data_IF_230639666119
#
_entry.id   IF_230639666119
#
_cell.length_a   1.000
_cell.length_b   1.000
_cell.length_c   1.000
_cell.angle_alpha   90.00
_cell.angle_beta   90.00
_cell.angle_gamma   90.00
#
_symmetry.space_group_name_H-M   'P 1'
#
loop_
_entity.id
_entity.type
_entity.pdbx_description
1 polymer ?
#
# COMPACT_ATOMS: atom_id res chain seq x y z
N UNK A 1 -5.18 48.24 -37.78
CA UNK A 1 -5.73 47.57 -36.64
C UNK A 1 -5.29 46.06 -36.04
N UNK A 2 -4.75 45.56 -36.20
CA UNK A 2 -4.61 44.01 -35.63
C UNK A 2 -4.05 44.02 -34.00
N UNK A 3 -5.13 43.19 -33.28
CA UNK A 3 -5.15 42.81 -31.90
C UNK A 3 -4.77 41.36 -32.08
N UNK A 4 -3.38 41.49 -31.65
CA UNK A 4 -2.65 40.29 -31.42
C UNK A 4 -3.56 39.80 -29.71
N UNK A 5 -4.28 38.38 -30.16
CA UNK A 5 -5.00 37.74 -28.98
C UNK A 5 -3.81 36.69 -28.44
N UNK A 6 -2.94 36.82 -27.87
CA UNK A 6 -2.10 36.11 -26.89
C UNK A 6 -2.63 34.97 -26.66
N UNK A 7 -2.28 33.23 -27.15
CA UNK A 7 -2.57 32.47 -26.89
C UNK A 7 -2.96 32.29 -25.62
N UNK A 8 -3.82 31.61 -24.54
CA UNK A 8 -4.29 31.86 -23.15
C UNK A 8 -3.11 30.32 -22.99
N UNK A 9 -2.62 30.66 -21.68
CA UNK A 9 -1.62 29.78 -20.69
C UNK A 9 -2.46 28.38 -20.18
N UNK A 10 -2.08 27.18 -20.66
CA UNK A 10 -2.82 26.26 -20.47
C UNK A 10 -2.71 26.12 -19.01
N UNK A 11 -4.15 25.62 -18.44
CA UNK A 11 -4.62 25.47 -17.64
C UNK A 11 -3.86 24.85 -16.90
N UNK A 12 -3.26 25.22 -15.50
CA UNK A 12 -2.41 24.50 -15.05
C UNK A 12 -3.40 23.44 -14.15
N UNK A 13 -3.54 22.03 -14.87
CA UNK A 13 -3.81 21.03 -13.33
C UNK A 13 -3.60 21.26 -12.02
N UNK A 14 -4.67 21.39 -11.45
CA UNK A 14 -4.53 21.20 -9.95
C UNK A 14 -3.51 20.43 -9.18
N UNK A 15 -2.73 20.82 -8.43
CA UNK A 15 -1.43 19.79 -8.32
C UNK A 15 -2.07 18.60 -7.63
N UNK A 16 -2.06 17.59 -7.95
CA UNK A 16 -2.16 16.58 -7.30
C UNK A 16 -1.73 16.17 -5.83
N UNK A 17 -3.21 16.41 -5.09
CA UNK A 17 -2.50 15.72 -4.10
C UNK A 17 -1.94 14.48 -3.55
N UNK A 18 -0.94 14.39 -2.82
CA UNK A 18 0.01 13.14 -2.81
C UNK A 18 -0.19 12.96 -1.23
N UNK A 19 -0.47 12.01 -0.96
CA UNK A 19 -0.82 10.83 0.53
C UNK A 19 0.55 10.99 0.99
N UNK A 20 1.91 10.83 0.44
CA UNK A 20 2.91 10.77 0.33
C UNK A 20 4.30 11.76 0.25
N UNK A 21 5.18 12.03 0.84
CA UNK A 21 6.84 12.77 0.52
C UNK A 21 7.74 12.00 -0.28
N UNK A 22 7.71 12.38 -1.36
CA UNK A 22 9.14 11.90 -2.16
C UNK A 22 10.33 12.52 -1.09
N UNK A 23 11.00 11.77 -0.98
CA UNK A 23 12.28 11.32 -0.37
C UNK A 23 13.50 11.21 -1.53
N UNK A 24 14.62 11.94 -1.71
CA UNK A 24 15.49 11.33 -2.56
C UNK A 24 16.47 10.88 -1.22
N UNK A 25 16.47 9.48 -1.99
CA UNK A 25 17.30 8.73 -0.74
C UNK A 25 18.22 8.48 -1.77
N UNK A 26 19.68 8.09 -1.19
CA UNK A 26 20.88 7.53 -2.19
C UNK A 26 20.54 6.25 -1.97
N UNK A 27 20.57 5.22 -2.91
CA UNK A 27 20.87 3.98 -3.11
C UNK A 27 22.47 3.63 -2.62
N UNK A 28 22.36 2.36 -2.11
CA UNK A 28 23.76 1.83 -1.70
C UNK A 28 24.06 1.04 -2.97
N UNK A 29 25.66 0.76 -3.15
CA UNK A 29 25.82 -0.33 -4.61
C UNK A 29 25.22 -1.37 -4.20
N UNK A 30 24.44 -1.94 -3.28
CA UNK A 30 24.04 -3.52 -3.08
C UNK A 30 22.29 -2.99 -3.84
N UNK A 31 21.97 -2.04 -3.62
CA UNK A 31 20.37 -1.67 -3.59
C UNK A 31 20.59 -1.44 -5.06
N UNK A 32 21.09 -0.38 -5.76
CA UNK A 32 21.20 -0.36 -7.30
C UNK A 32 21.80 -1.68 -7.84
N UNK A 33 22.77 -2.62 -7.23
CA UNK A 33 22.69 -3.68 -8.24
C UNK A 33 21.32 -4.82 -8.07
N UNK A 34 20.47 -5.16 -6.52
CA UNK A 34 19.48 -5.45 -6.90
C UNK A 34 17.99 -5.00 -7.53
N UNK A 35 18.42 -3.33 -7.76
CA UNK A 35 16.75 -2.79 -8.62
C UNK A 35 17.65 -3.31 -10.19
N UNK A 36 19.07 -3.56 -10.59
CA UNK A 36 19.15 -3.75 -12.20
C UNK A 36 18.99 -5.43 -12.17
N UNK A 37 19.69 -6.15 -11.09
CA UNK A 37 19.03 -7.61 -11.49
C UNK A 37 18.26 -8.70 -10.90
N UNK A 38 17.20 -8.16 -10.05
CA UNK A 38 16.22 -8.67 -9.43
C UNK A 38 15.00 -8.19 -9.75
N UNK A 39 14.85 -6.75 -9.98
CA UNK A 39 14.07 -5.90 -10.62
C UNK A 39 13.04 -6.62 -11.89
N UNK A 40 13.81 -6.82 -12.55
CA UNK A 40 13.19 -7.86 -14.05
C UNK A 40 12.47 -8.98 -13.53
N UNK A 41 12.77 -9.69 -12.52
CA UNK A 41 12.18 -10.61 -11.86
C UNK A 41 10.65 -10.56 -11.09
N UNK A 42 11.44 -9.63 -10.10
CA UNK A 42 10.29 -9.25 -8.96
C UNK A 42 9.45 -8.01 -9.11
N UNK A 43 9.62 -7.19 -9.85
CA UNK A 43 9.42 -6.01 -10.66
C UNK A 43 7.74 -5.90 -11.37
N UNK A 44 7.22 -4.74 -11.23
CA UNK A 44 6.08 -4.93 -12.11
C UNK A 44 6.17 -3.29 -12.78
N UNK A 45 6.63 -3.39 -14.43
CA UNK A 45 6.76 -2.33 -14.83
C UNK A 45 6.04 -1.57 -14.98
N UNK A 46 6.68 0.16 -14.90
CA UNK A 46 5.48 1.32 -14.39
C UNK A 46 4.73 1.27 -15.88
N UNK A 47 3.34 1.51 -15.86
CA UNK A 47 2.31 1.61 -16.72
C UNK A 47 2.78 2.50 -17.94
N UNK A 48 3.02 1.78 -19.56
CA UNK A 48 3.52 3.26 -20.38
C UNK A 48 2.13 2.73 -21.39
N UNK A 49 1.13 3.94 -21.94
CA UNK A 49 0.81 4.05 -22.59
C UNK A 49 -0.67 3.52 -21.95
N UNK A 50 -1.64 2.49 -23.10
CA UNK A 50 -2.73 1.99 -22.87
C UNK A 50 -2.29 0.20 -21.95
N UNK A 51 -1.10 -0.01 -21.51
CA UNK A 51 -0.98 -0.57 -20.46
C UNK A 51 -2.25 -0.69 -19.20
N UNK A 52 -3.18 -2.17 -19.68
CA UNK A 52 -4.19 -2.15 -19.15
C UNK A 52 -3.74 -2.69 -17.78
N UNK A 53 -4.87 -3.18 -17.26
CA UNK A 53 -5.25 -3.80 -16.07
C UNK A 53 -4.60 -5.53 -16.10
N UNK A 54 -3.60 -5.77 -14.84
CA UNK A 54 -2.77 -7.08 -14.85
C UNK A 54 -3.76 -8.30 -14.66
N UNK A 55 -3.12 -9.10 -15.70
CA UNK A 55 -3.44 -10.59 -15.32
C UNK A 55 -2.65 -11.00 -14.15
N UNK A 56 -3.39 -11.15 -12.56
CA UNK A 56 -2.78 -11.35 -11.57
C UNK A 56 -2.58 -12.87 -11.86
N UNK A 57 -2.87 -13.87 -12.41
CA UNK A 57 -2.64 -15.44 -12.93
C UNK A 57 -1.47 -15.67 -13.71
N UNK A 58 -0.99 -14.91 -14.31
CA UNK A 58 -0.42 -14.73 -15.13
C UNK A 58 1.43 -14.55 -14.77
N UNK A 59 0.70 -13.12 -14.00
CA UNK A 59 2.01 -12.69 -13.25
C UNK A 59 3.10 -13.83 -12.16
N UNK A 60 1.71 -13.77 -11.39
CA UNK A 60 2.43 -15.39 -10.66
C UNK A 60 2.62 -16.46 -11.22
N UNK A 61 1.54 -17.21 -12.19
CA UNK A 61 2.12 -18.70 -12.62
C UNK A 61 0.71 -19.00 -11.77
N UNK A 62 0.04 -18.95 -11.41
CA UNK A 62 -0.85 -19.30 -10.50
C UNK A 62 -2.08 -18.88 -9.80
N UNK A 63 -3.17 -19.02 -9.30
CA UNK A 63 -4.42 -18.74 -8.77
C UNK A 63 -4.32 -18.81 -7.31
N UNK A 64 -3.97 -17.69 -6.50
CA UNK A 64 -3.60 -17.96 -5.24
C UNK A 64 -4.86 -16.51 -4.60
N UNK A 65 -5.44 -16.25 -3.12
CA UNK A 65 -5.52 -15.64 -2.59
C UNK A 65 -4.45 -13.97 -2.55
N UNK A 66 -4.58 -12.73 -3.35
CA UNK A 66 -3.59 -11.64 -3.31
C UNK A 66 -4.28 -10.74 -2.20
N UNK A 67 -2.77 -10.38 -1.63
CA UNK A 67 -2.92 -9.14 -0.87
C UNK A 67 -1.71 -8.35 -0.90
N UNK A 68 -2.56 -6.98 -1.18
CA UNK A 68 -1.59 -5.64 -1.66
C UNK A 68 -1.08 -5.07 -0.33
N UNK A 69 -0.10 -4.83 -0.01
CA UNK A 69 0.81 -3.59 1.42
C UNK A 69 1.01 -2.80 0.64
N UNK A 70 0.20 -1.34 0.76
CA UNK A 70 0.56 -0.10 0.97
C UNK A 70 1.60 0.58 1.65
N UNK A 71 2.94 1.37 1.08
CA UNK A 71 4.15 2.00 1.44
C UNK A 71 5.00 0.65 2.25
N UNK A 72 5.04 -0.14 1.92
CA UNK A 72 6.01 -1.30 2.49
C UNK A 72 7.25 -0.88 2.92
N UNK A 73 7.74 0.51 2.66
CA UNK A 73 9.13 1.19 2.95
C UNK A 73 10.45 -0.29 3.17
N UNK A 74 10.54 -1.12 3.47
CA UNK A 74 11.90 -1.52 3.17
C UNK A 74 11.40 -2.99 3.22
N UNK A 75 10.01 -3.40 3.10
CA UNK A 75 9.35 -4.89 3.08
C UNK A 75 9.19 -5.73 3.86
N UNK A 76 9.92 -5.21 5.36
CA UNK A 76 9.71 -5.95 6.93
C UNK A 76 7.99 -7.16 7.00
N UNK A 77 7.03 -6.38 6.81
CA UNK A 77 5.97 -6.70 6.93
C UNK A 77 5.85 -7.63 5.98
N UNK A 78 5.72 -7.20 5.08
CA UNK A 78 5.26 -7.66 3.56
C UNK A 78 6.06 -8.88 3.27
N UNK A 79 7.24 -9.14 3.54
CA UNK A 79 8.09 -10.57 3.37
C UNK A 79 8.48 -10.99 4.40
N UNK A 80 7.62 -10.61 5.66
CA UNK A 80 7.57 -12.06 7.05
C UNK A 80 6.38 -12.59 6.99
N UNK A 81 5.50 -12.04 6.33
CA UNK A 81 3.59 -12.40 5.51
C UNK A 81 3.92 -13.21 4.57
N UNK A 82 4.82 -12.95 3.43
CA UNK A 82 4.94 -13.72 2.48
C UNK A 82 5.62 -15.05 2.33
N UNK A 83 6.28 -14.93 3.28
CA UNK A 83 7.22 -16.42 3.69
C UNK A 83 6.54 -17.37 5.13
N UNK A 84 5.43 -16.71 5.96
CA UNK A 84 4.68 -17.83 6.42
C UNK A 84 3.64 -17.96 5.77
N UNK A 85 2.77 -17.40 4.96
CA UNK A 85 2.21 -17.72 3.54
C UNK A 85 2.10 -18.12 2.34
N UNK A 86 3.15 -19.38 2.02
CA UNK A 86 2.81 -19.58 0.63
C UNK A 86 2.06 -20.15 -0.25
N UNK A 87 1.18 -20.23 0.49
CA UNK A 87 -0.29 -20.12 -0.70
C UNK A 87 -1.50 -18.81 -0.72
N UNK A 88 -0.59 -17.69 -0.73
CA UNK A 88 -0.68 -16.32 -0.90
C UNK A 88 0.20 -15.69 -1.54
N UNK A 89 -0.51 -14.74 -2.25
CA UNK A 89 0.50 -14.12 -3.40
C UNK A 89 0.69 -12.47 -2.91
N UNK A 90 1.49 -12.00 -2.90
CA UNK A 90 2.08 -10.43 -1.98
C UNK A 90 2.17 -9.86 -2.99
N UNK A 91 1.83 -8.58 -2.96
CA UNK A 91 2.03 -6.92 -3.65
C UNK A 91 2.34 -6.29 -3.36
N UNK A 92 3.49 -5.03 -3.15
CA UNK A 92 3.95 -4.06 -2.42
C UNK A 92 4.39 -3.13 -2.78
N UNK A 93 3.50 -1.99 -2.90
CA UNK A 93 3.46 -0.83 -3.62
C UNK A 93 4.42 0.14 -2.45
N UNK A 94 5.70 0.66 -3.12
CA UNK A 94 6.62 1.63 -2.55
C UNK A 94 6.85 2.88 -3.74
N UNK A 95 7.42 4.39 -3.16
CA UNK A 95 7.70 5.03 -3.85
C UNK A 95 9.15 5.49 -4.11
N UNK A 96 9.95 4.87 -2.67
CA UNK A 96 10.79 5.12 -2.21
C UNK A 96 11.84 4.29 -2.99
N UNK A 97 12.74 4.16 -4.34
CA UNK A 97 13.54 3.58 -4.82
C UNK A 97 14.63 2.24 -3.71
N UNK A 98 15.13 2.92 -2.29
CA UNK A 98 15.78 2.57 -1.37
C UNK A 98 15.16 1.34 -0.54
N UNK A 99 13.96 1.56 -0.12
CA UNK A 99 13.07 0.48 0.22
C UNK A 99 13.06 -0.15 -0.60
N UNK A 100 12.48 -0.50 -1.96
CA UNK A 100 12.50 -1.33 -3.14
C UNK A 100 13.64 -2.44 -2.91
N UNK A 101 14.50 -1.93 -2.91
CA UNK A 101 16.13 -2.29 -3.78
C UNK A 101 16.55 -3.33 -1.99
N UNK A 102 16.07 -2.79 -1.14
CA UNK A 102 16.57 -3.29 0.19
C UNK A 102 15.01 -4.94 0.24
N UNK A 103 14.28 -4.37 -0.20
CA UNK A 103 13.28 -5.60 -0.28
C UNK A 103 13.27 -6.67 -1.24
N UNK A 104 14.05 -6.08 -2.66
CA UNK A 104 14.08 -7.47 -3.77
C UNK A 104 15.61 -8.16 -2.76
N UNK A 105 16.63 -7.65 -2.45
CA UNK A 105 17.65 -8.47 -1.33
C UNK A 105 17.09 -9.25 -0.53
N UNK A 106 16.21 -8.94 0.10
CA UNK A 106 15.53 -10.02 0.86
C UNK A 106 15.09 -10.91 0.35
N UNK A 107 13.98 -10.50 -0.64
CA UNK A 107 13.25 -11.75 -0.90
C UNK A 107 13.87 -12.63 -1.61
N UNK A 108 15.26 -12.24 -2.20
CA UNK A 108 16.76 -12.96 -2.56
C UNK A 108 17.21 -13.78 -1.72
N UNK A 109 17.20 -13.09 -0.47
CA UNK A 109 18.17 -13.81 0.71
C UNK A 109 17.46 -14.86 1.37
N UNK A 110 15.63 -14.57 1.45
CA UNK A 110 14.81 -15.42 1.39
C UNK A 110 13.75 -16.53 0.51
N UNK A 111 14.54 -16.59 -0.83
CA UNK A 111 14.32 -17.47 -1.60
C UNK A 111 12.61 -17.23 -2.08
N UNK A 112 11.93 -16.27 -1.87
CA UNK A 112 10.50 -16.30 -1.92
C UNK A 112 10.50 -15.74 -3.63
N UNK A 113 9.13 -16.48 -4.03
CA UNK A 113 8.62 -16.27 -5.32
C UNK A 113 7.00 -15.86 -5.74
N UNK A 114 6.77 -16.04 -4.16
CA UNK A 114 5.37 -15.75 -4.29
C UNK A 114 4.75 -13.81 -3.56
N UNK A 115 6.14 -12.64 -4.21
CA UNK A 115 5.68 -11.13 -4.37
C UNK A 115 6.13 -11.35 -5.32
N UNK A 116 5.70 -9.88 -5.61
CA UNK A 116 5.92 -8.87 -6.88
C UNK A 116 5.36 -7.39 -6.32
N UNK A 117 6.56 -6.28 -6.81
CA UNK A 117 6.36 -4.93 -6.21
C UNK A 117 6.15 -4.03 -7.43
N UNK A 118 5.40 -2.92 -6.93
CA UNK A 118 5.39 -1.90 -7.61
C UNK A 118 6.41 -0.68 -7.02
N UNK A 119 7.09 0.09 -7.84
CA UNK A 119 7.56 1.09 -7.93
C UNK A 119 7.02 2.43 -8.13
N UNK A 120 5.85 2.69 -7.58
CA UNK A 120 4.89 3.25 -7.85
C UNK A 120 3.82 3.70 -7.14
N UNK A 121 2.72 4.95 -6.96
CA UNK A 121 1.82 5.33 -6.27
C UNK A 121 0.44 4.12 -6.13
N UNK A 122 0.45 3.80 -4.97
CA UNK A 122 -0.33 2.83 -4.86
C UNK A 122 -1.93 2.96 -5.12
N UNK A 123 -2.26 4.42 -5.13
CA UNK A 123 -3.44 4.74 -5.79
C UNK A 123 -3.51 4.56 -6.91
N UNK A 124 -2.32 5.16 -7.70
CA UNK A 124 -2.74 4.91 -9.18
C UNK A 124 -2.58 2.69 -9.71
N UNK A 125 -2.15 2.46 -8.50
CA UNK A 125 -1.97 0.92 -8.69
C UNK A 125 -3.59 0.83 -9.12
N UNK A 126 -4.08 0.63 -7.62
CA UNK A 126 -4.89 0.66 -7.37
C UNK A 126 -6.23 0.83 -8.47
N UNK A 127 -6.10 1.78 -9.15
CA UNK A 127 -6.59 2.57 -9.76
C UNK A 127 -6.58 2.24 -11.20
N UNK A 128 -5.39 1.89 -11.76
CA UNK A 128 -5.25 1.93 -13.21
C UNK A 128 -4.67 0.46 -13.70
N UNK A 129 -4.14 -0.23 -13.19
CA UNK A 129 -3.65 -1.89 -12.35
C UNK A 129 -3.96 -2.98 -12.22
N UNK A 130 -4.81 -2.94 -11.16
CA UNK A 130 -5.58 -4.04 -10.05
C UNK A 130 -6.69 -4.25 -10.82
N UNK A 131 -7.45 -5.36 -11.15
CA UNK A 131 -8.85 -5.45 -11.56
C UNK A 131 -9.38 -5.62 -10.55
N UNK A 132 -10.96 -5.35 -10.61
CA UNK A 132 -11.70 -4.99 -9.61
C UNK A 132 -12.13 -6.55 -8.99
N UNK A 133 -12.33 -6.81 -7.33
CA UNK A 133 -12.50 -7.71 -6.80
C UNK A 133 -11.53 -9.07 -7.17
N UNK A 134 -10.26 -8.50 -6.94
CA UNK A 134 -9.03 -8.93 -7.26
C UNK A 134 -8.10 -9.64 -5.83
N UNK A 135 -8.23 -8.59 -4.88
CA UNK A 135 -7.65 -8.92 -3.34
C UNK A 135 -8.62 -9.48 -2.43
N UNK A 136 -7.66 -10.22 -1.95
CA UNK A 136 -8.09 -10.97 -1.22
C UNK A 136 -7.91 -10.33 0.16
N UNK A 137 -7.31 -9.08 0.76
CA UNK A 137 -6.07 -8.48 1.78
C UNK A 137 -5.63 -6.88 1.21
N UNK A 138 -6.07 -5.59 1.41
CA UNK A 138 -5.24 -4.68 1.34
C UNK A 138 -4.66 -4.28 2.81
N UNK A 139 -3.34 -4.01 3.13
CA UNK A 139 -2.81 -3.86 4.43
C UNK A 139 -1.95 -2.45 3.77
N UNK A 140 -2.17 -1.34 5.20
CA UNK A 140 -1.72 0.26 5.48
C UNK A 140 -1.34 -0.05 7.00
N UNK A 141 0.14 -0.16 6.88
CA UNK A 141 0.69 0.09 8.30
C UNK A 141 1.52 1.40 7.99
N UNK A 142 1.12 1.84 9.25
CA UNK A 142 1.68 2.96 9.54
C UNK A 142 1.97 4.33 8.65
N UNK A 143 1.11 4.72 8.17
CA UNK A 143 0.67 5.96 6.97
C UNK A 143 0.92 6.90 7.30
N UNK A 144 1.92 8.10 6.48
CA UNK A 144 1.68 9.05 7.31
C UNK A 144 0.69 9.85 7.73
N UNK A 145 1.23 10.31 9.24
CA UNK A 145 -0.07 10.86 9.85
C UNK A 145 -0.81 12.51 9.78
N UNK A 146 0.48 13.16 8.86
CA UNK A 146 0.13 14.50 8.80
C UNK A 146 -0.66 15.53 9.78
N UNK A 147 0.30 15.11 10.68
CA UNK A 147 -0.05 15.97 12.17
C UNK A 147 -0.59 17.39 12.26
N UNK A 148 -0.24 18.45 11.51
CA UNK A 148 -0.95 19.74 10.90
C UNK A 148 -2.44 19.62 10.71
N UNK A 149 -3.08 20.06 11.13
CA UNK A 149 -4.65 20.43 10.50
C UNK A 149 -4.93 20.20 8.62
N UNK A 150 -4.10 21.47 8.63
CA UNK A 150 -4.19 22.09 7.26
C UNK A 150 -3.82 21.19 6.11
N UNK A 151 -2.99 19.52 6.80
CA UNK A 151 -2.38 18.95 5.84
C UNK A 151 -3.04 16.95 6.00
N UNK A 152 -3.93 17.36 7.07
CA UNK A 152 -5.75 16.24 6.95
C UNK A 152 -5.60 15.73 5.41
N UNK A 153 -5.63 16.75 4.63
CA UNK A 153 -6.11 16.10 3.42
C UNK A 153 -5.50 15.35 2.43
N UNK A 154 -3.89 15.21 3.69
CA UNK A 154 -3.12 14.76 2.69
C UNK A 154 -3.27 12.98 2.78
N UNK A 155 -3.73 12.67 4.26
CA UNK A 155 -4.31 11.58 4.70
C UNK A 155 -4.94 10.83 3.51
N UNK A 156 -4.06 9.80 3.52
CA UNK A 156 -4.37 8.53 2.11
C UNK A 156 -6.28 7.90 2.32
N UNK A 157 -6.64 7.43 4.50
CA UNK A 157 -7.55 6.87 4.27
C UNK A 157 -8.52 8.27 3.89
N UNK A 158 -8.91 8.42 3.32
CA UNK A 158 -10.38 9.46 2.62
C UNK A 158 -11.64 8.42 2.16
N UNK A 159 -12.60 9.18 2.21
CA UNK A 159 -13.97 8.35 1.33
C UNK A 159 -13.35 7.75 -0.03
N UNK A 160 -12.86 9.13 -0.68
CA UNK A 160 -12.66 8.22 -2.31
C UNK A 160 -11.76 6.87 -2.16
N UNK A 161 -10.36 6.85 -0.92
CA UNK A 161 -9.78 6.07 -1.50
C UNK A 161 -10.50 4.73 -0.22
N UNK A 162 -11.69 4.41 0.46
CA UNK A 162 -12.13 3.63 0.94
C UNK A 162 -13.19 3.40 -0.31
N UNK A 163 -13.99 4.19 -1.02
CA UNK A 163 -14.75 3.54 -2.15
C UNK A 163 -13.60 2.64 -3.18
N UNK A 164 -13.02 2.70 -3.30
CA UNK A 164 -11.33 2.22 -4.17
C UNK A 164 -10.73 1.36 -3.64
N UNK A 165 -10.86 0.63 -2.29
CA UNK A 165 -10.46 -0.03 -1.97
C UNK A 165 -11.58 -1.41 -1.64
N UNK A 166 -12.74 -0.62 -1.59
CA UNK A 166 -14.01 -1.86 -1.12
C UNK A 166 -14.12 -2.19 -2.81
N UNK A 167 -14.15 -1.66 -4.10
CA UNK A 167 -13.94 -2.30 -5.18
C UNK A 167 -13.08 -3.11 -5.61
N UNK A 168 -12.15 -3.15 -4.92
CA UNK A 168 -10.72 -4.10 -5.45
C UNK A 168 -10.57 -5.34 -4.53
N UNK A 169 -11.33 -5.24 -3.40
CA UNK A 169 -11.46 -6.05 -2.35
C UNK A 169 -12.17 -7.25 -2.42
N UNK A 170 -12.19 -8.43 -2.68
CA UNK A 170 -13.15 -9.77 -3.18
C UNK A 170 -14.16 -9.50 -1.96
N UNK A 171 -15.43 -9.82 -2.10
CA UNK A 171 -17.00 -10.05 -1.08
C UNK A 171 -16.37 -10.67 0.30
N UNK A 172 -15.17 -11.55 0.18
CA UNK A 172 -14.61 -12.03 1.53
C UNK A 172 -13.16 -11.34 1.95
N UNK A 173 -12.94 -10.12 1.46
CA UNK A 173 -11.42 -9.45 1.48
C UNK A 173 -11.95 -8.65 2.83
N UNK A 174 -10.24 -8.30 3.08
CA UNK A 174 -10.13 -7.22 4.54
C UNK A 174 -9.40 -5.88 4.28
N UNK A 175 -9.46 -5.16 5.15
CA UNK A 175 -8.84 -3.98 5.10
C UNK A 175 -7.74 -4.07 6.32
N UNK A 176 -6.42 -4.36 6.63
CA UNK A 176 -5.50 -4.11 7.67
C UNK A 176 -4.81 -2.98 7.43
N UNK A 177 -4.91 -2.22 9.19
CA UNK A 177 -4.39 -1.33 9.43
C UNK A 177 -3.91 -0.78 10.57
N UNK A 178 -2.41 0.52 10.63
CA UNK A 178 -2.36 0.10 11.96
C UNK A 178 -1.43 1.27 11.94
N UNK A 179 -1.49 1.98 13.11
CA UNK A 179 -1.29 3.50 13.27
C UNK A 179 -0.67 3.60 14.77
N UNK A 180 0.34 4.20 15.14
CA UNK A 180 0.72 4.82 16.15
C UNK A 180 0.13 6.02 16.60
N UNK A 181 -0.74 6.89 15.63
CA UNK A 181 -1.16 8.12 15.69
C UNK A 181 -2.13 7.92 16.08
N UNK A 182 -2.68 8.07 17.61
CA UNK A 182 -4.23 8.67 18.06
C UNK A 182 -5.33 8.55 17.02
N UNK A 183 -4.94 10.35 16.63
CA UNK A 183 -6.03 11.25 15.77
C UNK A 183 -5.91 10.67 14.59
N UNK A 184 -5.10 9.71 14.04
CA UNK A 184 -5.22 9.45 12.76
C UNK A 184 -5.92 8.00 12.96
N UNK A 185 -5.79 7.31 13.92
CA UNK A 185 -6.63 5.97 14.30
C UNK A 185 -8.15 6.16 14.29
N UNK A 186 -8.70 7.66 14.94
CA UNK A 186 -10.30 7.94 15.32
C UNK A 186 -10.27 8.00 13.64
N UNK A 187 -9.59 9.14 12.83
CA UNK A 187 -10.08 9.56 11.69
C UNK A 187 -10.21 8.28 10.85
N UNK A 188 -9.49 7.24 10.74
CA UNK A 188 -9.63 5.83 9.82
C UNK A 188 -11.12 5.29 10.64
N UNK A 189 -11.12 5.17 11.54
CA UNK A 189 -12.20 4.13 12.26
C UNK A 189 -13.24 5.33 11.94
N UNK A 190 -13.47 6.73 11.92
CA UNK A 190 -14.77 8.03 11.28
C UNK A 190 -15.17 7.03 10.44
N UNK A 191 -14.19 7.19 9.14
CA UNK A 191 -14.63 7.22 7.49
C UNK A 191 -14.95 5.65 6.96
N UNK A 192 -14.31 4.95 7.68
CA UNK A 192 -15.12 3.44 7.70
C UNK A 192 -16.29 3.09 8.16
N UNK A 193 -16.35 3.57 9.03
CA UNK A 193 -18.03 3.13 10.19
C UNK A 193 -19.12 3.96 9.16
N UNK A 194 -18.89 5.08 8.72
CA UNK A 194 -19.58 5.77 7.90
C UNK A 194 -19.46 5.42 6.10
N UNK A 195 -19.04 4.84 5.83
CA UNK A 195 -18.58 4.25 3.91
C UNK A 195 -20.07 3.19 3.91
N UNK A 196 -20.42 2.29 4.87
CA UNK A 196 -21.00 1.52 4.23
C UNK A 196 -20.31 0.16 3.85
N UNK A 197 -19.18 0.42 3.61
CA UNK A 197 -18.73 -0.99 2.63
C UNK A 197 -17.92 -2.27 3.50
N UNK A 198 -17.58 -1.64 4.89
CA UNK A 198 -16.69 -2.65 5.80
C UNK A 198 -17.59 -2.82 7.17
N UNK A 199 -17.41 -4.00 7.78
CA UNK A 199 -18.12 -4.17 8.60
C UNK A 199 -17.27 -3.47 10.31
N UNK A 200 -17.60 -3.63 11.36
CA UNK A 200 -16.51 -3.09 12.63
C UNK A 200 -15.31 -4.09 12.15
N UNK A 201 -14.79 -3.09 12.78
CA UNK A 201 -13.18 -2.86 13.09
C UNK A 201 -11.73 -4.02 14.29
N UNK A 202 -11.80 -4.95 13.86
CA UNK A 202 -11.46 -6.65 14.95
C UNK A 202 -10.43 -6.30 15.33
N UNK A 203 -9.72 -6.10 16.93
CA UNK A 203 -8.74 -6.30 17.08
C UNK A 203 -8.11 -7.37 16.78
N UNK A 204 -6.97 -7.64 16.23
CA UNK A 204 -6.46 -9.21 16.04
C UNK A 204 -5.97 -9.53 17.42
N UNK A 205 -5.26 -8.67 18.22
CA UNK A 205 -4.84 -9.55 19.61
C UNK A 205 -5.82 -9.70 20.38
N UNK A 206 -7.45 -9.80 20.30
CA UNK A 206 -8.51 -10.28 20.64
C UNK A 206 -8.77 -10.89 19.99
N UNK A 207 -8.55 -11.20 18.86
CA UNK A 207 -9.35 -12.58 18.01
C UNK A 207 -8.99 -13.62 17.93
N UNK A 208 -9.81 -14.77 19.07
CA UNK A 208 -9.06 -16.22 18.72
C UNK A 208 -8.54 -16.99 17.88
N UNK A 209 -7.58 -17.15 17.61
CA UNK A 209 -6.86 -17.86 16.48
C UNK A 209 -6.66 -16.98 15.34
N UNK A 210 -6.16 -15.46 15.73
CA UNK A 210 -5.58 -15.15 14.62
C UNK A 210 -4.52 -13.80 15.36
N UNK A 211 -3.19 -14.61 15.46
CA UNK A 211 -2.43 -13.36 15.36
C UNK A 211 -2.69 -12.57 14.31
N UNK A 212 -1.95 -11.09 14.15
CA UNK A 212 -2.29 -10.33 13.07
C UNK A 212 -1.51 -10.70 11.53
N UNK A 213 -0.29 -11.70 12.24
CA UNK A 213 0.41 -11.96 11.00
C UNK A 213 1.54 -11.69 10.92
N UNK A 214 1.48 -10.10 11.28
CA UNK A 214 2.47 -8.90 11.32
C UNK A 214 3.81 -9.10 11.99
N UNK A 215 4.49 -9.01 11.93
CA UNK A 215 5.68 -9.42 12.32
C UNK A 215 5.90 -8.00 12.83
N UNK A 216 6.74 -7.11 14.35
CA UNK A 216 7.20 -6.41 14.83
C UNK A 216 8.12 -5.61 14.01
N UNK A 217 6.81 -4.34 13.38
CA UNK A 217 8.27 -3.56 12.51
C UNK A 217 9.37 -2.87 13.30
N UNK A 218 9.76 -1.67 12.40
CA UNK A 218 11.05 -0.88 13.05
C UNK A 218 10.31 0.43 13.75
N UNK A 219 9.06 0.96 12.88
CA UNK A 219 8.25 1.74 13.41
C UNK A 219 7.83 1.82 15.06
N UNK A 220 7.42 0.55 15.13
CA UNK A 220 6.36 -0.09 15.98
C UNK A 220 7.20 -0.27 17.13
N UNK A 221 8.78 -0.92 17.06
CA UNK A 221 9.87 -1.02 17.93
C UNK A 221 9.89 0.67 18.83
N UNK A 222 10.28 1.51 17.70
CA UNK A 222 10.19 3.08 17.82
C UNK A 222 9.16 3.38 18.85
N UNK A 223 7.97 3.16 18.48
CA UNK A 223 6.53 3.89 18.91
C UNK A 223 6.60 3.11 20.16
N UNK A 224 6.78 1.75 20.82
CA UNK A 224 6.42 1.24 21.99
C UNK A 224 8.01 1.79 22.77
N UNK A 225 9.24 2.13 22.43
CA UNK A 225 10.21 2.47 23.45
C UNK A 225 9.47 4.31 23.87
N UNK A 226 8.88 5.22 22.86
CA UNK A 226 8.65 5.80 22.95
C UNK A 226 7.19 6.16 23.71
N UNK A 227 6.45 4.95 24.45
CA UNK A 227 5.14 4.62 25.03
C UNK A 227 3.86 5.13 24.41
N UNK A 228 4.04 5.15 23.25
CA UNK A 228 2.97 5.27 22.36
C UNK A 228 2.56 3.91 22.33
N UNK A 229 0.65 3.61 22.12
CA UNK A 229 0.07 2.84 21.79
C UNK A 229 -0.02 2.57 20.38
N UNK A 230 0.11 1.19 19.86
CA UNK A 230 -0.67 1.10 18.39
C UNK A 230 -1.49 0.30 18.22
N UNK A 231 -2.40 1.37 17.87
CA UNK A 231 -3.12 0.84 16.91
C UNK A 231 -3.86 0.35 15.66
N UNK A 232 -4.48 -1.36 16.25
CA UNK A 232 -4.33 -2.24 14.73
C UNK A 232 -5.72 -2.59 14.64
N UNK A 233 -6.32 -2.95 14.13
CA UNK A 233 -7.39 -3.37 13.08
C UNK A 233 -7.73 -3.72 11.96
N UNK A 234 -8.25 -5.04 11.32
CA UNK A 234 -8.99 -6.11 10.64
C UNK A 234 -9.95 -5.48 10.38
N UNK A 235 -10.30 -4.50 9.07
CA UNK A 235 -11.91 -4.99 8.89
C UNK A 235 -12.36 -5.64 7.78
N UNK A 236 -13.70 -6.49 8.03
CA UNK A 236 -13.81 -7.05 7.10
C UNK A 236 -14.42 -6.23 5.80
N UNK A 237 -14.71 -6.68 4.80
CA UNK A 237 -15.69 -6.23 3.71
C UNK A 237 -16.51 -6.54 3.32
N UNK A 238 -17.66 -5.49 3.65
CA UNK A 238 -19.12 -6.31 3.36
C UNK A 238 -19.31 -6.55 2.23
N UNK A 239 -20.35 -7.86 2.35
CA UNK A 239 -21.16 -8.01 0.98
C UNK A 239 -21.77 -7.00 0.02
N UNK A 240 -22.06 -7.28 -1.19
CA UNK A 240 -22.95 -5.98 -2.14
C UNK A 240 -24.51 -6.46 -1.67
#
# INVERSE_FOLDING_TARGET
MNSDELPGNPESRPREIRSYVLRAGRLTRAQERALAELWPRFGIPAATGDSGVLDLDALFGRSAPRILEIGIGNGAALLSMAARNPDRDYLGAEVHAPGIGHCLLEIERLGLTNVRLFMEDAVGVLHDRLPDHSLAGLHLFFPDPWHKKRHHKRRLVQPPFVELMARKLTNDGYFHVATDWPPYAEHIAGVLATSGHFGAGIDPAHSSGSSSGRPLTRFEARGQRLGHPIWERIYPRLRD
#
